data_IF_288328599805
#
_entry.id   IF_288328599805
#
_cell.length_a   1.000
_cell.length_b   1.000
_cell.length_c   1.000
_cell.angle_alpha   90.00
_cell.angle_beta   90.00
_cell.angle_gamma   90.00
#
_symmetry.space_group_name_H-M   'P 1'
#
loop_
_entity.id
_entity.type
_entity.pdbx_description
1 polymer ?
#
# COMPACT_ATOMS: atom_id res chain seq x y z
N UNK A 1 6.30 -5.98 -23.91
CA UNK A 1 5.15 -4.97 -23.23
C UNK A 1 5.78 -3.40 -23.43
N UNK A 2 5.07 -2.46 -23.93
CA UNK A 2 5.28 -0.97 -23.87
C UNK A 2 3.99 -0.52 -22.88
N UNK A 3 4.36 0.25 -22.27
CA UNK A 3 3.64 0.92 -21.54
C UNK A 3 3.36 2.45 -22.05
N UNK A 4 2.21 3.22 -22.71
CA UNK A 4 1.58 4.17 -23.29
C UNK A 4 0.25 4.41 -22.42
N UNK A 5 0.37 5.54 -21.25
CA UNK A 5 -0.29 6.53 -20.50
C UNK A 5 -0.81 5.30 -19.74
N UNK A 6 -2.05 5.37 -19.97
CA UNK A 6 -2.66 4.22 -18.98
C UNK A 6 -2.86 3.01 -19.57
N UNK A 7 -2.45 2.73 -21.02
CA UNK A 7 -2.81 1.70 -21.85
C UNK A 7 -1.32 0.91 -21.75
N UNK A 8 -1.52 -0.63 -22.08
CA UNK A 8 -0.25 -1.78 -22.06
C UNK A 8 -0.61 -1.95 -23.93
N UNK A 9 0.62 -2.36 -24.64
CA UNK A 9 1.08 -2.94 -25.68
C UNK A 9 1.82 -3.99 -25.62
N UNK A 10 0.65 -5.19 -25.64
CA UNK A 10 1.89 -6.26 -25.74
C UNK A 10 1.46 -6.87 -27.01
N UNK A 11 1.97 -7.40 -27.35
CA UNK A 11 2.54 -8.11 -29.06
C UNK A 11 1.90 -7.71 -30.10
N UNK A 12 1.65 -6.33 -30.15
CA UNK A 12 1.21 -5.25 -30.87
C UNK A 12 -0.23 -4.63 -30.79
N UNK A 13 -1.50 -5.60 -29.75
CA UNK A 13 -2.14 -5.21 -29.50
C UNK A 13 -2.33 -3.69 -28.34
N UNK A 14 -3.05 -2.61 -28.42
CA UNK A 14 -3.06 -2.12 -27.30
C UNK A 14 -4.85 -2.47 -26.37
N UNK A 15 -4.11 -2.34 -25.28
CA UNK A 15 -5.03 -2.44 -24.12
C UNK A 15 -4.90 -1.82 -22.97
N UNK A 16 -6.33 -1.35 -21.99
CA UNK A 16 -6.51 -0.92 -20.57
C UNK A 16 -5.91 -1.54 -19.73
N UNK A 17 -4.83 -0.47 -18.69
CA UNK A 17 -4.28 -1.72 -17.79
C UNK A 17 -5.01 -1.71 -16.64
N UNK A 18 -5.48 -2.82 -16.52
CA UNK A 18 -6.18 -3.21 -15.25
C UNK A 18 -5.43 -4.28 -14.12
N UNK A 19 -4.16 -3.88 -14.05
CA UNK A 19 -3.00 -4.07 -13.21
C UNK A 19 -2.09 -3.64 -12.71
N UNK A 20 -2.79 -2.38 -12.67
CA UNK A 20 -1.55 -0.76 -12.12
C UNK A 20 -1.80 -0.76 -11.34
N UNK A 21 -0.53 -0.24 -10.23
CA UNK A 21 -1.03 0.04 -9.16
C UNK A 21 -1.11 1.52 -8.68
N UNK A 22 -1.22 2.55 -10.08
CA UNK A 22 -1.30 3.83 -10.40
C UNK A 22 -2.39 4.17 -10.01
N UNK A 23 -3.03 3.91 -8.85
CA UNK A 23 -4.48 4.18 -8.46
C UNK A 23 -5.24 5.49 -8.70
N UNK A 24 -4.09 6.82 -8.45
CA UNK A 24 -4.88 7.81 -9.08
C UNK A 24 -4.35 8.16 -10.70
N UNK A 25 -3.59 7.50 -11.53
CA UNK A 25 -3.48 7.56 -12.60
C UNK A 25 -2.28 9.15 -12.44
N UNK A 26 -1.11 8.73 -11.97
CA UNK A 26 -0.40 10.60 -12.04
C UNK A 26 0.68 9.97 -12.23
N UNK A 27 1.20 8.51 -13.05
CA UNK A 27 2.07 8.50 -13.42
C UNK A 27 1.61 8.39 -15.43
N UNK A 28 -0.19 8.39 -15.48
CA UNK A 28 0.47 8.82 -17.48
C UNK A 28 0.45 10.31 -17.25
N UNK A 29 -0.23 11.18 -15.86
CA UNK A 29 -0.62 12.49 -16.02
C UNK A 29 0.53 13.56 -16.51
N UNK A 30 0.61 13.64 -17.80
CA UNK A 30 1.82 14.67 -19.02
C UNK A 30 1.78 16.19 -17.80
N UNK A 31 0.47 16.48 -17.96
CA UNK A 31 0.78 17.96 -17.60
C UNK A 31 1.16 17.91 -16.16
N UNK A 32 0.98 17.36 -15.28
CA UNK A 32 1.55 17.24 -13.74
C UNK A 32 3.31 16.63 -13.57
N UNK A 33 3.62 15.82 -14.60
CA UNK A 33 5.12 15.84 -14.85
C UNK A 33 5.29 17.19 -15.53
N UNK A 34 5.06 17.64 -16.65
CA UNK A 34 5.77 19.37 -17.07
C UNK A 34 5.69 20.09 -15.93
N UNK A 35 4.42 20.29 -15.54
CA UNK A 35 4.88 21.21 -14.64
C UNK A 35 5.84 21.01 -13.34
N UNK A 36 5.93 19.63 -12.84
CA UNK A 36 7.04 19.16 -11.52
C UNK A 36 8.11 19.97 -12.75
N UNK A 37 8.71 19.56 -13.85
CA UNK A 37 9.77 19.55 -15.03
C UNK A 37 9.98 21.48 -14.73
N UNK A 38 9.28 21.92 -14.92
CA UNK A 38 9.64 23.20 -14.64
C UNK A 38 10.12 23.78 -13.44
N UNK A 39 9.97 23.19 -12.63
CA UNK A 39 10.13 23.27 -10.90
C UNK A 39 11.98 23.03 -10.97
N UNK A 40 12.57 22.13 -12.18
CA UNK A 40 13.73 21.71 -11.84
C UNK A 40 15.34 22.56 -12.66
N UNK A 41 15.72 23.17 -12.13
CA UNK A 41 17.09 23.01 -12.46
C UNK A 41 18.18 22.73 -12.33
N UNK A 42 19.43 22.59 -13.10
CA UNK A 42 20.55 22.16 -12.97
C UNK A 42 21.39 21.69 -11.88
N UNK A 43 20.87 22.62 -10.74
CA UNK A 43 21.44 22.29 -9.44
C UNK A 43 19.95 21.38 -8.58
N UNK A 44 19.48 21.31 -8.95
CA UNK A 44 18.18 20.30 -8.04
C UNK A 44 18.28 19.46 -8.45
N UNK A 45 18.31 19.25 -10.35
CA UNK A 45 18.15 17.88 -10.92
C UNK A 45 19.58 17.17 -10.49
N UNK A 46 19.21 16.26 -9.18
CA UNK A 46 20.33 15.47 -8.62
C UNK A 46 20.00 13.62 -8.54
N UNK A 47 20.31 13.59 -10.17
CA UNK A 47 20.14 12.19 -10.46
C UNK A 47 20.57 10.71 -9.31
N UNK A 48 21.45 11.05 -8.37
CA UNK A 48 21.60 9.96 -7.58
C UNK A 48 22.29 10.89 -5.60
N UNK A 49 22.10 10.26 -5.19
CA UNK A 49 22.61 10.22 -3.49
C UNK A 49 24.19 9.84 -3.69
N UNK A 50 24.28 8.84 -4.04
CA UNK A 50 25.98 8.57 -4.28
C UNK A 50 26.50 8.24 -2.80
N UNK A 51 25.81 8.17 -1.62
CA UNK A 51 26.02 7.51 -0.17
C UNK A 51 24.39 7.48 0.46
N UNK A 52 24.85 6.69 1.20
CA UNK A 52 23.39 6.02 2.37
C UNK A 52 23.09 7.58 3.26
N UNK A 53 22.27 8.12 3.54
CA UNK A 53 21.47 9.04 4.03
C UNK A 53 22.20 8.87 5.52
N UNK A 54 22.80 8.20 6.54
CA UNK A 54 23.70 8.18 7.82
C UNK A 54 25.35 9.21 7.33
N UNK A 55 25.98 8.60 5.93
CA UNK A 55 26.76 9.54 5.55
C UNK A 55 26.79 10.67 4.95
N UNK A 56 26.37 10.98 3.55
CA UNK A 56 26.68 12.18 2.73
C UNK A 56 25.34 12.46 1.73
N UNK A 57 24.60 10.99 2.05
CA UNK A 57 23.19 10.96 1.12
C UNK A 57 21.95 11.43 1.62
N UNK A 58 21.82 12.10 2.88
CA UNK A 58 20.48 12.75 3.16
C UNK A 58 20.96 14.11 3.14
N UNK A 59 20.29 14.28 1.82
CA UNK A 59 20.29 16.16 1.15
C UNK A 59 18.57 16.66 1.85
N UNK A 60 18.88 18.06 1.87
CA UNK A 60 17.76 19.21 2.05
C UNK A 60 16.51 18.71 2.00
N UNK A 61 15.99 17.93 1.01
CA UNK A 61 14.60 17.62 0.34
C UNK A 61 14.40 16.31 1.36
N UNK A 62 14.81 15.49 1.71
CA UNK A 62 14.59 14.46 2.63
C UNK A 62 13.69 15.10 3.52
N UNK A 63 14.37 16.18 4.37
CA UNK A 63 13.68 16.51 5.83
C UNK A 63 12.86 17.14 5.38
N UNK A 64 12.68 17.92 4.22
CA UNK A 64 11.18 18.87 3.85
C UNK A 64 10.37 17.51 3.32
N UNK A 65 10.25 16.54 3.11
CA UNK A 65 9.64 15.40 2.57
C UNK A 65 8.73 14.86 3.87
N UNK A 66 9.91 14.69 5.09
CA UNK A 66 9.77 14.10 6.13
C UNK A 66 9.30 15.01 7.41
N UNK A 67 9.14 16.37 7.07
CA UNK A 67 8.39 17.54 7.45
C UNK A 67 6.90 17.78 7.42
N UNK A 68 6.51 17.88 6.09
CA UNK A 68 5.44 18.01 5.50
C UNK A 68 4.86 16.61 5.73
N UNK A 69 5.25 15.25 5.20
CA UNK A 69 4.50 14.16 5.95
C UNK A 69 4.05 14.26 7.60
N UNK A 70 4.83 14.52 8.14
CA UNK A 70 4.32 14.51 9.85
C UNK A 70 3.72 15.75 9.91
N UNK A 71 3.86 17.11 9.38
CA UNK A 71 2.66 17.76 9.34
C UNK A 71 0.83 17.63 9.06
N UNK A 72 1.23 16.79 7.46
CA UNK A 72 -0.12 16.24 7.02
C UNK A 72 -0.29 15.61 8.18
N UNK A 73 0.05 14.05 8.20
CA UNK A 73 -0.58 13.34 9.15
C UNK A 73 -0.84 14.02 10.82
N UNK A 74 -0.31 14.96 11.08
CA UNK A 74 -0.18 15.54 12.62
C UNK A 74 0.57 14.78 13.46
N UNK A 75 1.39 13.77 13.33
CA UNK A 75 2.48 12.96 13.83
C UNK A 75 3.68 13.88 14.08
N UNK A 76 4.31 13.88 15.18
CA UNK A 76 5.55 13.92 15.70
C UNK A 76 6.82 14.06 14.48
N UNK A 77 6.80 13.09 13.81
CA UNK A 77 7.84 12.80 12.87
C UNK A 77 7.47 11.81 11.62
N UNK A 78 8.39 11.47 10.78
CA UNK A 78 8.29 10.70 9.74
C UNK A 78 9.44 10.16 9.13
N UNK A 79 9.74 9.55 8.13
CA UNK A 79 11.07 8.91 7.89
C UNK A 79 11.03 8.17 6.71
N UNK A 80 11.66 8.68 5.65
CA UNK A 80 11.56 7.92 4.26
C UNK A 80 12.60 6.85 3.98
N UNK A 81 12.10 5.88 2.88
CA UNK A 81 12.82 4.42 2.92
C UNK A 81 12.82 4.73 1.72
N UNK A 82 13.66 3.87 0.80
CA UNK A 82 13.84 3.31 -0.77
C UNK A 82 12.43 2.97 -1.19
N UNK A 83 11.74 1.47 -0.07
CA UNK A 83 10.25 1.19 -0.64
C UNK A 83 10.21 0.61 0.51
N UNK A 84 8.53 -0.09 -0.02
CA UNK A 84 7.95 -0.31 1.18
C UNK A 84 8.71 -1.64 1.70
N UNK A 85 8.99 -2.26 0.85
CA UNK A 85 9.87 -3.54 1.24
C UNK A 85 11.18 -3.28 2.55
N UNK A 86 11.96 -1.93 2.03
CA UNK A 86 12.79 -1.85 2.93
C UNK A 86 12.08 -1.06 4.49
N UNK A 87 11.09 -0.90 4.01
CA UNK A 87 10.52 0.14 5.81
C UNK A 87 10.23 -1.27 6.42
N UNK A 88 9.30 -2.42 5.40
CA UNK A 88 8.54 -3.70 6.59
C UNK A 88 10.17 -4.49 6.97
N UNK A 89 10.92 -4.72 6.27
CA UNK A 89 11.88 -5.66 6.43
C UNK A 89 12.91 -4.87 7.60
N UNK A 90 13.05 -3.62 7.62
CA UNK A 90 13.55 -2.80 8.27
C UNK A 90 13.54 -2.49 9.77
N UNK A 91 12.26 -2.22 9.86
CA UNK A 91 11.20 -1.78 11.10
C UNK A 91 11.31 -2.63 11.95
N UNK A 92 10.61 -3.96 11.33
CA UNK A 92 10.24 -5.16 12.64
C UNK A 92 11.23 -5.55 12.92
N UNK A 93 12.86 -5.98 12.49
CA UNK A 93 13.48 -6.55 13.31
C UNK A 93 14.48 -5.17 14.18
N UNK A 94 13.99 -4.16 13.66
CA UNK A 94 15.01 -2.72 15.02
C UNK A 94 14.22 -3.30 16.09
N UNK A 95 12.49 -2.95 16.15
CA UNK A 95 11.98 -2.55 16.81
C UNK A 95 11.50 -3.68 17.88
N UNK A 96 12.51 -5.19 17.44
CA UNK A 96 11.47 -6.60 18.53
C UNK A 96 12.92 -7.57 18.76
N UNK A 97 12.68 -7.78 20.03
CA UNK A 97 13.84 -8.89 20.59
C UNK A 97 12.88 -9.91 20.95
N UNK A 98 13.64 -11.21 21.67
CA UNK A 98 13.71 -12.03 21.94
C UNK A 98 12.06 -12.20 23.12
N UNK A 99 11.84 -11.22 23.89
CA UNK A 99 10.95 -10.67 24.55
C UNK A 99 9.80 -10.22 23.96
N UNK A 100 9.65 -9.71 22.78
CA UNK A 100 8.26 -9.14 21.78
C UNK A 100 7.90 -10.53 21.17
N UNK A 101 6.36 -10.47 21.35
CA UNK A 101 5.47 -11.15 20.76
C UNK A 101 4.98 -10.24 19.36
N UNK A 102 4.72 -10.78 17.91
CA UNK A 102 4.29 -10.36 16.96
C UNK A 102 3.15 -10.89 16.56
N UNK A 103 1.84 -10.42 16.70
CA UNK A 103 0.23 -10.82 16.21
C UNK A 103 0.06 -10.48 15.10
N UNK A 104 0.32 -11.21 13.84
CA UNK A 104 0.42 -10.73 12.63
C UNK A 104 -0.72 -10.92 12.00
N UNK A 105 -1.57 -10.65 11.12
CA UNK A 105 -2.98 -10.91 10.57
C UNK A 105 -2.15 -11.93 9.27
N UNK A 106 -3.19 -13.10 9.07
CA UNK A 106 -2.69 -14.08 8.65
C UNK A 106 -2.06 -13.95 6.77
N UNK A 107 -2.63 -12.71 6.33
CA UNK A 107 -2.40 -12.26 4.85
C UNK A 107 -1.91 -11.22 5.10
N UNK A 108 -1.37 -10.65 5.38
CA UNK A 108 -0.30 -9.71 5.47
C UNK A 108 0.82 -9.76 4.15
N UNK A 109 0.99 -8.98 3.66
CA UNK A 109 2.32 -9.27 2.91
C UNK A 109 3.34 -9.51 3.33
N UNK A 110 4.21 -10.03 2.14
CA UNK A 110 5.72 -10.72 1.84
C UNK A 110 5.83 -10.02 2.68
N UNK A 111 6.68 -8.97 2.69
CA UNK A 111 7.48 -7.89 2.91
C UNK A 111 7.52 -7.95 5.00
N UNK A 112 6.28 -7.92 4.82
CA UNK A 112 5.67 -8.04 6.68
C UNK A 112 6.49 -9.58 6.98
N UNK A 113 5.56 -10.63 6.06
CA UNK A 113 6.69 -11.97 6.79
C UNK A 113 8.29 -11.81 6.72
N UNK A 114 8.50 -11.19 5.83
CA UNK A 114 10.44 -11.40 5.84
C UNK A 114 10.94 -10.44 6.82
N UNK A 115 9.99 -9.45 7.19
CA UNK A 115 10.68 -8.60 8.34
C UNK A 115 10.64 -9.28 9.86
N UNK A 116 9.63 -9.99 10.37
CA UNK A 116 9.08 -10.91 11.29
C UNK A 116 10.11 -11.86 10.90
N UNK A 117 10.53 -12.43 10.15
CA UNK A 117 11.59 -13.62 9.73
C UNK A 117 12.54 -13.42 10.20
N UNK A 118 12.76 -11.90 9.36
CA UNK A 118 14.62 -11.14 10.22
C UNK A 118 14.68 -11.10 11.49
N UNK A 119 13.41 -10.46 12.23
CA UNK A 119 13.55 -10.16 13.65
C UNK A 119 13.90 -11.54 14.79
N UNK A 120 13.87 -11.36 16.14
CA UNK A 120 14.41 -12.30 17.20
C UNK A 120 12.73 -12.24 17.59
N UNK A 121 11.58 -11.98 17.26
CA UNK A 121 10.59 -11.67 17.97
C UNK A 121 9.58 -13.32 17.93
N UNK A 122 9.11 -13.92 18.81
CA UNK A 122 8.06 -14.76 18.53
C UNK A 122 7.03 -14.33 17.53
N UNK A 123 6.62 -15.03 16.97
CA UNK A 123 5.18 -14.65 15.91
C UNK A 123 3.92 -15.45 16.03
N UNK A 124 3.06 -15.34 16.24
CA UNK A 124 1.80 -16.16 16.11
C UNK A 124 0.89 -15.23 14.79
N UNK A 125 0.42 -16.17 14.15
CA UNK A 125 -0.48 -15.49 12.67
C UNK A 125 -1.97 -15.92 12.83
N UNK A 126 -2.67 -14.59 13.61
CA UNK A 126 -3.88 -14.77 13.88
C UNK A 126 -5.01 -14.98 12.57
N UNK A 127 -6.10 -15.53 12.35
CA UNK A 127 -7.09 -15.78 11.44
C UNK A 127 -7.17 -14.46 10.78
N UNK A 128 -7.04 -14.16 9.64
CA UNK A 128 -7.97 -12.67 8.62
C UNK A 128 -8.98 -11.59 9.06
N UNK A 129 -9.07 -10.96 9.81
CA UNK A 129 -9.13 -10.16 9.96
C UNK A 129 -10.30 -10.71 11.87
N UNK A 130 -9.79 -11.75 12.11
CA UNK A 130 -10.27 -11.93 13.44
C UNK A 130 -10.38 -11.18 14.97
N UNK A 131 -10.83 -10.62 14.96
CA UNK A 131 -10.62 -9.99 16.10
C UNK A 131 -11.02 -10.52 17.20
N UNK A 132 -11.38 -11.42 17.66
CA UNK A 132 -12.05 -12.29 18.65
C UNK A 132 -11.10 -13.13 18.79
N UNK A 133 -10.24 -13.49 17.61
CA UNK A 133 -9.16 -14.49 18.07
C UNK A 133 -7.59 -13.80 18.60
N UNK A 134 -7.73 -12.84 18.42
CA UNK A 134 -6.27 -11.35 18.40
C UNK A 134 -6.60 -11.06 19.42
N UNK A 135 -7.71 -10.52 20.60
CA UNK A 135 -8.26 -10.61 21.45
C UNK A 135 -7.60 -11.19 22.51
N UNK A 136 -8.14 -13.48 22.33
CA UNK A 136 -8.13 -13.89 22.81
C UNK A 136 -6.26 -14.27 22.95
N UNK A 137 -5.71 -13.87 22.02
CA UNK A 137 -4.19 -14.04 22.13
C UNK A 137 -3.56 -12.88 23.08
N UNK A 138 -3.96 -11.49 22.97
CA UNK A 138 -3.37 -10.63 23.63
C UNK A 138 -3.95 -11.24 25.13
N UNK A 139 -5.09 -11.51 25.85
CA UNK A 139 -5.55 -11.84 27.22
C UNK A 139 -4.84 -13.31 27.63
N UNK A 140 -4.52 -13.94 26.93
CA UNK A 140 -3.48 -14.91 26.78
C UNK A 140 -1.86 -14.74 26.99
N UNK A 141 -1.27 -14.29 26.42
CA UNK A 141 0.23 -13.27 26.24
C UNK A 141 0.90 -11.99 26.37
N UNK A 142 -0.43 -11.27 27.24
CA UNK A 142 0.19 -9.49 27.19
C UNK A 142 0.59 -9.41 28.95
N UNK A 143 1.32 -10.35 29.54
CA UNK A 143 1.71 -10.56 30.65
C UNK A 143 3.12 -11.27 30.50
N UNK A 144 3.50 -12.26 29.24
CA UNK A 144 4.24 -13.14 29.18
C UNK A 144 5.40 -12.20 28.60
N UNK A 145 5.03 -11.42 27.94
CA UNK A 145 5.96 -10.56 27.03
C UNK A 145 6.05 -9.20 27.15
N UNK A 146 7.55 -8.67 27.23
CA UNK A 146 7.55 -7.39 26.97
C UNK A 146 6.58 -6.11 26.70
N UNK A 147 6.65 -6.65 25.35
CA UNK A 147 5.71 -5.66 24.29
C UNK A 147 5.10 -6.92 23.43
N UNK A 148 4.28 -6.59 22.91
CA UNK A 148 3.33 -7.36 21.66
C UNK A 148 3.14 -6.13 20.63
N UNK A 149 3.10 -6.80 19.67
CA UNK A 149 3.19 -5.68 18.13
C UNK A 149 2.01 -6.22 17.53
N UNK A 150 1.15 -5.70 17.14
CA UNK A 150 -0.04 -6.12 16.31
C UNK A 150 0.39 -5.68 14.78
N UNK A 151 0.31 -6.20 14.04
CA UNK A 151 0.98 -6.32 12.26
C UNK A 151 -0.62 -6.76 11.37
N UNK A 152 -0.86 -5.60 10.76
CA UNK A 152 -1.64 -5.70 10.00
C UNK A 152 -1.40 -4.47 8.57
N UNK A 153 -2.49 -4.88 7.29
CA UNK A 153 -2.41 -3.84 6.11
C UNK A 153 -3.97 -3.34 6.70
N UNK A 154 -4.06 -2.11 6.16
CA UNK A 154 -5.07 -1.27 5.79
C UNK A 154 -6.23 -1.52 5.13
N UNK A 155 -5.67 -2.11 3.93
CA UNK A 155 -6.49 -2.68 2.76
C UNK A 155 -5.25 -4.22 2.59
N UNK A 156 -5.97 -4.94 2.24
CA UNK A 156 -5.13 -6.17 1.83
C UNK A 156 -4.97 -6.35 0.07
N UNK A 157 -3.69 -6.55 -0.36
CA UNK A 157 -3.42 -6.59 -1.78
C UNK A 157 -4.33 -7.00 -2.44
N UNK A 158 -4.97 -8.33 -2.39
CA UNK A 158 -5.50 -9.61 -3.35
C UNK A 158 -6.85 -9.67 -3.43
N UNK A 159 -7.65 -8.93 -1.56
CA UNK A 159 -9.02 -9.18 -1.98
C UNK A 159 -9.13 -7.49 -1.83
N UNK A 160 -9.10 -6.53 -1.49
CA UNK A 160 -8.90 -5.65 -1.60
C UNK A 160 -10.05 -4.69 -0.38
N UNK A 161 -9.86 -5.94 0.64
CA UNK A 161 -10.84 -5.86 2.02
C UNK A 161 -9.92 -5.01 2.95
N UNK A 162 -10.35 -4.58 4.39
CA UNK A 162 -9.98 -4.06 4.98
C UNK A 162 -9.82 -4.31 6.37
N UNK A 163 -9.20 -3.72 6.99
CA UNK A 163 -8.82 -4.19 8.50
C UNK A 163 -9.53 -3.22 9.66
N UNK A 164 -10.17 -3.37 10.40
CA UNK A 164 -11.13 -2.50 11.32
C UNK A 164 -9.80 -1.78 12.18
N UNK A 165 -9.74 -0.64 11.70
CA UNK A 165 -8.68 -0.21 12.69
C UNK A 165 -9.01 0.34 13.69
N UNK A 166 -10.13 1.08 13.99
CA UNK A 166 -10.91 1.48 15.63
C UNK A 166 -10.66 0.54 16.29
N UNK A 167 -11.11 -0.65 15.80
CA UNK A 167 -11.28 -1.81 16.96
C UNK A 167 -10.04 -2.43 17.33
N UNK A 168 -9.05 -2.25 15.74
CA UNK A 168 -7.59 -2.42 16.83
C UNK A 168 -7.07 -1.84 17.62
N UNK A 169 -7.20 -0.58 17.49
CA UNK A 169 -7.05 0.91 18.13
C UNK A 169 -7.50 0.64 19.27
N UNK A 170 -8.95 0.16 19.56
CA UNK A 170 -9.68 -0.43 20.85
C UNK A 170 -8.77 -1.51 21.64
N UNK A 171 -8.49 -2.48 21.03
CA UNK A 171 -8.06 -3.48 21.61
C UNK A 171 -6.14 -3.02 22.21
N UNK A 172 -5.72 -2.06 21.36
CA UNK A 172 -4.54 -1.97 21.97
C UNK A 172 -4.80 -0.60 23.10
N UNK A 173 -5.56 0.12 23.15
CA UNK A 173 -5.77 0.50 24.68
C UNK A 173 -5.87 -0.16 25.45
N UNK A 174 -6.49 -1.03 25.40
CA UNK A 174 -6.86 -2.11 27.18
C UNK A 174 -5.65 -2.79 27.45
N UNK A 175 -4.58 -2.76 26.96
CA UNK A 175 -3.23 -2.70 27.24
C UNK A 175 -2.28 -2.19 26.81
N UNK A 176 -1.43 -2.05 27.97
CA UNK A 176 -0.27 -0.73 28.18
C UNK A 176 0.69 -1.37 27.16
N UNK A 177 1.57 -2.66 27.27
CA UNK A 177 2.79 -3.46 26.22
C UNK A 177 2.27 -3.52 24.60
N UNK A 178 1.01 -2.80 24.59
CA UNK A 178 0.70 -3.31 23.06
C UNK A 178 0.77 -1.94 21.99
N UNK A 179 1.50 -2.26 20.64
CA UNK A 179 1.68 -1.11 19.95
C UNK A 179 1.15 -2.00 18.68
N UNK A 180 0.85 -0.82 17.91
CA UNK A 180 -0.15 -1.11 17.06
C UNK A 180 0.50 -0.59 15.29
N UNK A 181 1.21 -1.96 14.41
CA UNK A 181 1.79 -1.74 13.10
C UNK A 181 0.86 -2.00 11.59
N UNK A 182 0.46 -0.86 11.27
CA UNK A 182 -0.05 -0.53 9.91
C UNK A 182 0.49 -0.39 8.82
N UNK A 183 0.12 -0.96 7.83
CA UNK A 183 0.55 -0.93 5.99
C UNK A 183 -0.01 -0.17 5.73
N UNK A 184 -0.02 1.14 5.60
CA UNK A 184 -1.20 1.83 4.42
C UNK A 184 -1.15 1.70 3.07
N UNK A 185 0.13 0.84 2.20
CA UNK A 185 0.22 0.76 0.92
C UNK A 185 -0.43 1.01 -0.35
N UNK A 186 -1.53 0.71 0.25
CA UNK A 186 -2.82 0.54 -0.73
C UNK A 186 -3.99 1.66 -0.26
N UNK A 187 -4.36 1.94 0.65
CA UNK A 187 -5.01 3.10 1.08
C UNK A 187 -4.18 5.01 0.66
N UNK A 188 -2.78 4.82 0.78
CA UNK A 188 -2.46 6.16 0.66
C UNK A 188 -2.56 6.38 -0.35
N UNK A 189 -3.06 8.05 -0.30
CA UNK A 189 -3.38 9.14 -1.95
C UNK A 189 -4.52 8.42 -2.47
N UNK A 190 -5.59 7.10 -1.50
CA UNK A 190 -6.73 6.71 -2.02
C UNK A 190 -7.71 6.82 -1.34
N UNK A 191 -7.52 6.86 -0.05
CA UNK A 191 -8.56 6.91 1.39
C UNK A 191 -8.28 8.56 2.23
N UNK A 192 -9.10 8.52 2.37
CA UNK A 192 -9.33 9.65 3.29
C UNK A 192 -9.31 11.08 2.71
N UNK A 193 -10.29 12.44 3.60
CA UNK A 193 -10.52 13.30 2.77
C UNK A 193 -9.31 14.15 2.51
N UNK A 194 -8.01 14.16 2.43
CA UNK A 194 -6.79 14.77 2.11
C UNK A 194 -6.15 13.21 1.60
N UNK A 195 -6.44 12.60 1.49
CA UNK A 195 -5.89 10.81 1.05
C UNK A 195 -4.73 10.47 1.81
N UNK A 196 -5.13 10.38 2.74
CA UNK A 196 -3.66 9.96 3.37
C UNK A 196 -3.61 8.49 4.23
N UNK A 197 -4.93 7.57 3.70
CA UNK A 197 -5.37 6.43 4.16
C UNK A 197 -6.76 6.46 5.06
N UNK A 198 -6.72 5.11 5.20
CA UNK A 198 -7.48 4.98 6.17
C UNK A 198 -7.43 4.76 7.75
N UNK A 199 -6.77 5.51 8.30
CA UNK A 199 -6.38 5.71 9.68
C UNK A 199 -6.93 7.07 9.53
N UNK A 200 -6.74 8.05 8.42
CA UNK A 200 -7.15 8.97 8.58
C UNK A 200 -8.54 9.19 8.39
N UNK A 201 -8.93 8.63 7.61
CA UNK A 201 -10.37 8.10 7.32
C UNK A 201 -11.55 7.75 8.47
N UNK A 202 -10.62 7.02 9.53
CA UNK A 202 -11.55 6.51 10.70
C UNK A 202 -11.06 7.14 12.12
N UNK A 203 -10.30 8.29 11.71
CA UNK A 203 -9.71 9.54 13.15
C UNK A 203 -9.12 8.65 13.64
N UNK A 204 -8.14 7.62 13.95
CA UNK A 204 -7.73 6.81 14.21
C UNK A 204 -5.42 6.33 14.12
N UNK A 205 -5.49 7.93 13.14
CA UNK A 205 -3.85 8.00 12.79
C UNK A 205 -2.61 7.79 14.17
N UNK A 206 -3.62 8.67 15.60
CA UNK A 206 -2.46 9.03 16.58
C UNK A 206 -2.38 7.61 17.97
N UNK A 207 -3.45 6.73 17.07
CA UNK A 207 -3.43 5.58 17.57
C UNK A 207 -2.45 4.38 17.35
N UNK A 208 -1.84 4.54 15.99
CA UNK A 208 -1.47 3.91 15.08
C UNK A 208 0.29 4.06 15.58
N UNK A 209 1.40 3.14 16.23
CA UNK A 209 2.41 3.77 16.24
C UNK A 209 3.75 3.46 15.16
N UNK A 210 3.33 2.60 14.42
CA UNK A 210 4.22 2.58 13.59
C UNK A 210 2.89 2.59 12.00
N UNK A 211 2.91 3.66 11.38
CA UNK A 211 1.73 4.11 10.41
C UNK A 211 2.58 3.96 9.17
N UNK A 212 3.18 2.95 8.01
CA UNK A 212 3.51 2.30 6.92
C UNK A 212 2.94 2.86 5.74
N UNK A 213 3.41 3.68 4.63
CA UNK A 213 3.05 4.03 3.43
C UNK A 213 3.91 3.46 2.49
N UNK A 214 3.55 3.61 1.30
CA UNK A 214 4.25 3.47 0.08
C UNK A 214 4.40 4.60 -0.97
N UNK A 215 5.04 4.99 -1.35
CA UNK A 215 4.62 6.30 -2.91
C UNK A 215 5.05 5.43 -4.07
N UNK A 216 5.24 4.20 -4.24
CA UNK A 216 5.32 3.51 -5.22
C UNK A 216 3.87 3.02 -5.82
N UNK A 217 2.86 3.70 -5.38
CA UNK A 217 1.16 3.19 -5.95
C UNK A 217 1.08 4.27 -6.08
N UNK A 218 -0.51 4.88 -5.46
CA UNK A 218 -1.22 6.19 -5.99
C UNK A 218 -0.39 7.41 -6.00
N UNK A 219 1.00 7.72 -5.19
CA UNK A 219 1.61 8.76 -5.43
C UNK A 219 2.28 8.90 -6.64
N UNK A 220 2.47 7.58 -7.64
CA UNK A 220 3.27 7.08 -8.65
C UNK A 220 5.14 7.67 -8.85
N UNK A 221 5.53 7.25 -7.62
CA UNK A 221 6.83 7.63 -7.17
C UNK A 221 7.46 6.39 -6.37
N UNK A 222 9.12 6.44 -6.18
CA UNK A 222 9.35 5.41 -5.46
C UNK A 222 9.25 6.29 -4.27
N UNK A 223 9.98 4.94 -2.72
CA UNK A 223 10.41 5.07 -1.49
C UNK A 223 8.75 4.90 -1.24
N UNK A 224 9.11 5.02 0.19
CA UNK A 224 7.85 4.99 1.43
C UNK A 224 8.39 5.16 2.65
N UNK A 225 7.22 5.75 3.43
CA UNK A 225 7.76 6.41 4.90
C UNK A 225 6.84 5.45 5.75
N UNK A 226 7.75 5.99 7.00
CA UNK A 226 6.67 6.03 8.28
C UNK A 226 6.69 7.09 8.91
N UNK A 227 5.04 7.21 9.59
CA UNK A 227 5.15 8.63 10.28
C UNK A 227 4.96 7.75 11.83
N UNK A 228 5.46 8.51 12.61
CA UNK A 228 5.42 7.98 14.15
C UNK A 228 5.90 9.18 15.09
N UNK A 229 5.52 8.67 15.86
CA UNK A 229 6.12 9.47 17.64
C UNK A 229 8.10 9.62 17.09
N UNK A 230 8.37 10.59 17.53
CA UNK A 230 9.76 11.46 17.40
C UNK A 230 10.97 9.73 18.22
N UNK A 231 10.62 9.37 18.86
CA UNK A 231 11.84 8.50 19.82
C UNK A 231 11.55 6.92 18.98
N UNK A 232 10.90 7.10 18.01
CA UNK A 232 10.55 5.86 16.96
C UNK A 232 11.29 5.63 16.55
N UNK A 233 11.54 7.74 15.70
CA UNK A 233 12.10 7.69 14.07
C UNK A 233 13.85 7.87 14.86
N UNK A 234 13.77 8.19 15.66
CA UNK A 234 15.40 8.30 16.36
C UNK A 234 16.35 7.02 16.83
N UNK A 235 15.46 6.19 17.26
CA UNK A 235 15.73 4.66 17.72
C UNK A 235 15.84 4.24 15.92
N UNK A 236 15.41 4.46 14.99
CA UNK A 236 15.30 3.70 13.89
C UNK A 236 16.27 4.05 12.74
N UNK A 237 16.77 5.15 13.02
CA UNK A 237 17.64 6.04 12.46
C UNK A 237 18.75 4.93 12.85
N UNK A 238 19.07 4.90 14.12
CA UNK A 238 20.56 4.05 14.78
C UNK A 238 20.24 2.88 14.71
N UNK A 239 19.18 2.02 14.55
CA UNK A 239 19.00 0.74 14.21
C UNK A 239 18.53 -0.03 13.04
N UNK A 240 17.80 0.69 12.32
CA UNK A 240 17.38 0.08 10.60
C UNK A 240 18.18 -0.34 10.10
N UNK A 241 18.98 -1.61 9.70
CA UNK A 241 19.83 -1.99 9.15
C UNK A 241 19.49 -1.84 7.57
N UNK A 242 18.21 -1.50 6.97
CA UNK A 242 18.19 -1.66 5.75
C UNK A 242 17.85 -0.06 5.41
N UNK A 243 18.49 1.07 6.39
CA UNK A 243 17.97 2.15 6.08
C UNK A 243 20.06 2.73 6.28
N UNK A 244 20.83 2.12 6.98
CA UNK A 244 21.70 2.29 7.53
C UNK A 244 22.97 1.69 6.30
N UNK A 245 22.36 0.79 5.96
CA UNK A 245 23.41 0.29 4.77
C UNK A 245 22.93 -0.13 3.43
N UNK A 246 21.84 1.38 2.85
CA UNK A 246 21.91 1.13 1.64
C UNK A 246 22.17 2.82 1.02
N UNK A 247 22.22 3.30 -0.11
CA UNK A 247 22.64 4.28 -0.62
C UNK A 247 20.65 5.04 -0.82
N UNK A 248 20.66 5.74 -0.37
CA UNK A 248 19.50 6.85 -0.59
C UNK A 248 18.91 7.06 -1.59
N UNK A 249 17.48 7.07 -1.96
CA UNK A 249 16.95 7.63 -3.16
C UNK A 249 17.51 8.78 -4.13
N UNK A 250 17.63 8.91 -5.27
CA UNK A 250 17.94 10.29 -5.92
C UNK A 250 17.18 11.51 -5.27
N UNK A 251 17.76 12.77 -4.94
CA UNK A 251 17.00 13.17 -4.78
C UNK A 251 15.98 14.50 -5.35
N UNK A 252 16.21 13.72 -6.97
CA UNK A 252 15.20 14.39 -7.78
C UNK A 252 13.92 13.58 -7.42
N UNK A 253 14.24 12.18 -7.44
CA UNK A 253 12.83 11.32 -6.89
C UNK A 253 12.10 12.03 -5.57
N UNK A 254 12.98 12.40 -4.44
CA UNK A 254 12.53 13.02 -3.19
C UNK A 254 11.42 14.13 -3.56
N UNK A 255 11.99 14.93 -4.52
CA UNK A 255 11.60 15.73 -5.11
C UNK A 255 10.38 16.05 -5.75
N UNK A 256 9.87 15.16 -6.39
CA UNK A 256 8.56 14.65 -6.96
C UNK A 256 7.92 14.09 -6.34
N UNK A 257 8.36 13.39 -4.98
CA UNK A 257 7.39 12.47 -4.04
C UNK A 257 7.01 14.16 -3.50
N UNK A 258 7.61 14.88 -2.83
CA UNK A 258 7.52 16.52 -2.03
C UNK A 258 6.25 16.74 -2.80
N UNK A 259 6.46 16.83 -4.39
CA UNK A 259 5.84 17.87 -5.12
C UNK A 259 4.62 17.13 -5.72
N UNK A 260 4.21 15.84 -5.00
CA UNK A 260 3.01 15.30 -5.05
C UNK A 260 2.63 14.88 -3.97
N UNK A 261 3.03 14.98 -2.70
CA UNK A 261 2.32 14.58 -1.60
C UNK A 261 1.51 15.89 -1.29
N UNK A 262 2.21 16.91 -1.36
CA UNK A 262 1.56 18.29 -1.25
C UNK A 262 0.36 18.69 -1.60
N UNK A 263 0.12 18.08 -3.32
CA UNK A 263 -1.11 18.13 -4.10
C UNK A 263 -2.19 16.99 -3.77
N UNK A 264 -1.77 15.96 -2.76
CA UNK A 264 -2.59 15.04 -2.31
C UNK A 264 -4.71 15.78 -1.99
N UNK A 265 -4.06 16.47 -1.24
CA UNK A 265 -5.47 16.88 -0.71
C UNK A 265 -6.48 17.42 -1.73
N UNK A 266 -6.06 18.37 -2.96
CA UNK A 266 -6.30 19.00 -4.20
C UNK A 266 -6.78 17.42 -5.19
N UNK A 267 -6.35 16.16 -5.09
CA UNK A 267 -7.05 15.13 -6.20
C UNK A 267 -8.07 14.37 -5.39
N UNK A 268 -8.97 15.19 -4.90
CA UNK A 268 -10.39 14.70 -4.22
C UNK A 268 -11.06 13.70 -5.15
N UNK A 269 -11.24 14.47 -6.42
CA UNK A 269 -12.53 13.88 -7.71
C UNK A 269 -12.09 13.07 -7.88
N UNK A 270 -10.40 13.05 -7.95
CA UNK A 270 -9.64 11.52 -8.63
C UNK A 270 -10.28 10.19 -7.77
N UNK A 271 -10.13 10.63 -6.28
CA UNK A 271 -10.73 9.65 -5.48
C UNK A 271 -12.16 9.09 -5.06
N UNK A 272 -12.66 10.15 -5.72
CA UNK A 272 -14.29 10.02 -5.44
C UNK A 272 -14.86 9.04 -6.79
N UNK A 273 -14.31 9.51 -8.04
CA UNK A 273 -14.30 8.76 -9.45
C UNK A 273 -14.17 7.62 -8.98
N UNK A 274 -12.48 7.15 -8.93
CA UNK A 274 -12.35 6.38 -8.47
C UNK A 274 -12.89 5.39 -7.54
N UNK A 275 -13.04 6.09 -6.36
CA UNK A 275 -14.28 4.65 -5.20
C UNK A 275 -15.79 4.51 -6.48
N UNK A 276 -16.15 5.75 -6.82
CA UNK A 276 -17.53 5.07 -8.02
C UNK A 276 -17.40 4.62 -8.88
N UNK A 277 -16.36 3.71 -9.49
CA UNK A 277 -16.00 3.35 -10.47
C UNK A 277 -15.57 1.79 -10.09
N UNK A 278 -15.09 1.96 -8.73
CA UNK A 278 -14.80 0.21 -8.18
C UNK A 278 -15.91 -0.20 -7.53
N UNK A 279 -16.73 0.87 -6.97
CA UNK A 279 -18.23 0.28 -6.61
C UNK A 279 -19.40 -0.21 -7.66
N UNK A 280 -19.05 0.36 -8.72
CA UNK A 280 -20.07 0.13 -9.92
C UNK A 280 -19.47 -1.17 -10.54
N UNK A 281 -18.37 -1.48 -10.58
CA UNK A 281 -17.45 -2.69 -10.91
C UNK A 281 -17.64 -4.15 -9.81
N UNK A 282 -17.53 -4.05 -8.60
CA UNK A 282 -18.25 -4.60 -7.69
C UNK A 282 -19.42 -5.12 -7.68
N UNK A 283 -20.42 -4.34 -7.44
CA UNK A 283 -22.07 -4.52 -7.68
C UNK A 283 -22.30 -5.37 -9.25
N UNK A 284 -21.84 -5.05 -9.75
CA UNK A 284 -22.08 -5.96 -11.81
C UNK A 284 -21.15 -7.42 -11.16
N UNK A 285 -20.20 -7.31 -10.71
CA UNK A 285 -19.64 -8.57 -10.90
C UNK A 285 -20.19 -9.64 -9.23
N UNK A 286 -20.71 -9.05 -8.44
CA UNK A 286 -21.50 -9.74 -7.12
C UNK A 286 -22.93 -10.41 -8.20
N UNK A 287 -23.55 -9.28 -9.14
CA UNK A 287 -24.90 -9.41 -9.33
C UNK A 287 -24.35 -10.69 -10.98
N UNK A 288 -23.10 -10.40 -10.89
CA UNK A 288 -23.01 -11.55 -12.23
C UNK A 288 -22.72 -13.19 -10.73
N UNK A 289 -23.02 -12.97 -9.88
CA UNK A 289 -22.25 -14.54 -8.95
C UNK A 289 -20.97 -14.38 -8.96
N UNK A 290 -19.95 -13.15 -8.93
CA UNK A 290 -18.58 -13.89 -8.52
C UNK A 290 -18.55 -12.54 -7.09
N UNK A 291 -18.23 -13.82 -5.88
CA UNK A 291 -18.14 -13.22 -4.97
C UNK A 291 -16.96 -12.84 -4.79
N UNK A 292 -16.56 -11.20 -3.98
CA UNK A 292 -15.39 -10.75 -3.12
C UNK A 292 -15.54 -10.33 -2.21
N UNK A 293 -14.84 -10.02 -1.15
CA UNK A 293 -14.55 -9.19 -0.11
C UNK A 293 -14.21 -8.37 -0.18
N UNK A 294 -13.90 -7.66 -1.01
CA UNK A 294 -13.35 -6.37 -1.53
C UNK A 294 -14.83 -5.31 -1.33
N UNK A 295 -13.25 -3.98 -0.63
CA UNK A 295 -14.66 -2.98 -0.07
C UNK A 295 -13.63 -1.62 -0.88
N UNK A 296 -12.51 -2.27 -1.67
CA UNK A 296 -11.48 -1.18 -1.86
C UNK A 296 -11.59 -0.45 -3.51
N UNK A 297 -10.79 -0.06 -4.04
CA UNK A 297 -10.22 0.13 -5.46
C UNK A 297 -9.67 -0.76 -5.98
N UNK A 298 -9.35 -2.25 -5.53
CA UNK A 298 -9.30 -3.21 -5.57
C UNK A 298 -10.11 -4.27 -5.76
N UNK A 299 -10.44 -4.75 -6.97
CA UNK A 299 -11.92 -5.76 -7.31
C UNK A 299 -11.57 -6.82 -7.21
N UNK A 300 -11.68 -8.01 -7.06
CA UNK A 300 -11.05 -9.59 -7.30
C UNK A 300 -12.34 -10.13 -7.72
N UNK A 301 -12.30 -10.46 -8.68
CA UNK A 301 -13.42 -11.30 -9.35
C UNK A 301 -12.78 -13.13 -9.25
N UNK A 302 -13.55 -13.81 -8.15
CA UNK A 302 -13.03 -14.99 -7.75
C UNK A 302 -13.52 -16.12 -9.05
N UNK A 303 -12.35 -16.57 -9.32
CA UNK A 303 -12.91 -17.96 -10.58
C UNK A 303 -12.80 -19.06 -9.64
N UNK A 304 -11.98 -19.65 -8.45
CA UNK A 304 -11.54 -20.75 -8.19
C UNK A 304 -10.49 -21.68 -8.68
N UNK A 305 -10.36 -22.00 -9.82
CA UNK A 305 -10.09 -23.14 -11.21
C UNK A 305 -9.10 -22.32 -11.22
N UNK A 306 -7.20 -22.63 -11.23
CA UNK A 306 -6.59 -21.81 -11.67
C UNK A 306 -6.81 -21.81 -13.90
N UNK A 307 -6.94 -23.10 -14.17
CA UNK A 307 -7.18 -22.98 -15.61
C UNK A 307 -8.11 -22.05 -16.26
N UNK A 308 -9.45 -21.74 -15.51
CA UNK A 308 -10.23 -21.32 -16.11
C UNK A 308 -10.25 -19.75 -15.75
N UNK A 309 -9.09 -19.23 -14.86
CA UNK A 309 -9.04 -17.85 -14.18
C UNK A 309 -7.80 -17.37 -15.46
N UNK A 310 -7.03 -17.97 -16.20
CA UNK A 310 -6.20 -18.18 -17.57
C UNK A 310 -7.00 -17.84 -18.22
N UNK A 311 -8.41 -18.95 -18.68
CA UNK A 311 -8.70 -18.75 -19.79
C UNK A 311 -9.71 -17.06 -19.51
N UNK A 312 -10.54 -17.00 -18.53
CA UNK A 312 -11.15 -15.71 -18.60
C UNK A 312 -10.30 -14.71 -18.57
N UNK A 313 -8.85 -14.41 -18.32
CA UNK A 313 -7.92 -13.28 -17.91
C UNK A 313 -7.66 -13.39 -19.89
N UNK A 314 -7.33 -14.32 -20.25
CA UNK A 314 -6.92 -13.87 -21.85
C UNK A 314 -8.08 -13.71 -22.20
N UNK A 315 -9.27 -14.27 -22.73
CA UNK A 315 -10.94 -13.37 -23.34
C UNK A 315 -10.63 -12.18 -23.05
N UNK A 316 -10.72 -11.54 -21.54
CA UNK A 316 -10.56 -9.74 -21.59
C UNK A 316 -9.94 -9.54 -22.33
N UNK A 317 -8.72 -9.80 -22.46
CA UNK A 317 -7.26 -9.66 -22.90
C UNK A 317 -7.59 -9.01 -24.43
N UNK A 318 -8.01 -10.65 -25.07
CA UNK A 318 -8.59 -10.60 -26.42
C UNK A 318 -9.82 -8.99 -26.91
N UNK A 319 -10.44 -8.51 -25.71
CA UNK A 319 -11.60 -7.14 -25.62
C UNK A 319 -11.06 -5.96 -25.21
N UNK A 320 -9.60 -5.92 -25.39
CA UNK A 320 -8.64 -5.03 -25.22
C UNK A 320 -8.43 -4.12 -23.35
N UNK A 321 -8.75 -5.30 -22.56
CA UNK A 321 -8.65 -5.01 -21.06
C UNK A 321 -7.70 -6.36 -20.52
N UNK A 322 -6.35 -5.70 -20.32
CA UNK A 322 -5.20 -6.34 -19.56
C UNK A 322 -5.49 -6.66 -18.31
N UNK A 323 -5.63 -7.87 -17.74
CA UNK A 323 -6.41 -8.10 -16.93
C UNK A 323 -5.31 -9.35 -16.25
N UNK A 324 -4.97 -9.66 -15.20
CA UNK A 324 -3.70 -10.97 -14.92
C UNK A 324 -4.59 -11.67 -14.44
N UNK A 325 -4.29 -13.02 -14.27
CA UNK A 325 -4.78 -14.12 -13.54
C UNK A 325 -4.06 -14.17 -12.17
N UNK A 326 -4.87 -14.28 -11.00
CA UNK A 326 -3.96 -14.63 -9.58
C UNK A 326 -3.94 -15.95 -9.06
N UNK A 327 -2.75 -16.74 -9.41
CA UNK A 327 -3.11 -17.83 -8.89
C UNK A 327 -1.93 -18.43 -7.93
N UNK A 328 -1.92 -19.86 -7.18
CA UNK A 328 -1.30 -20.04 -6.46
C UNK A 328 0.19 -19.99 -6.94
N UNK A 329 1.25 -19.48 -5.92
CA UNK A 329 1.01 -19.92 -4.77
C UNK A 329 0.49 -18.57 -4.45
N UNK A 330 0.19 -17.31 -4.47
CA UNK A 330 -0.10 -16.37 -4.36
C UNK A 330 -1.23 -15.88 -3.69
N UNK A 331 -2.12 -16.63 -3.84
CA UNK A 331 -3.26 -16.53 -3.21
C UNK A 331 -3.80 -18.90 -2.89
N UNK A 332 -4.24 -18.86 -1.95
CA UNK A 332 -4.47 -20.58 -1.79
C UNK A 332 -5.19 -20.87 -3.02
N UNK A 333 -5.28 -22.45 -2.66
CA UNK A 333 -5.84 -23.65 -3.93
C UNK A 333 -7.36 -22.99 -4.10
N UNK A 334 -8.08 -23.43 -5.17
CA UNK A 334 -9.58 -22.69 -5.50
C UNK A 334 -10.06 -21.52 -5.01
N UNK A 335 -9.01 -20.66 -4.84
CA UNK A 335 -9.34 -19.60 -4.80
C UNK A 335 -8.63 -18.35 -5.63
N UNK A 336 -8.36 -18.93 -7.01
CA UNK A 336 -7.71 -18.02 -7.74
C UNK A 336 -8.38 -17.31 -8.76
N UNK A 337 -8.13 -15.94 -8.93
CA UNK A 337 -9.04 -14.55 -9.41
C UNK A 337 -8.46 -14.02 -10.27
N UNK A 338 -9.04 -13.09 -10.73
CA UNK A 338 -8.24 -11.91 -11.78
C UNK A 338 -8.86 -10.49 -11.08
N UNK A 339 -7.53 -9.78 -10.63
CA UNK A 339 -7.73 -8.87 -9.63
C UNK A 339 -7.63 -7.39 -9.91
N UNK A 340 -8.58 -7.03 -10.42
CA UNK A 340 -8.76 -5.77 -11.13
C UNK A 340 -8.52 -4.65 -10.10
N UNK A 341 -7.31 -3.60 -10.62
CA UNK A 341 -6.55 -2.77 -9.87
C UNK A 341 -7.19 -1.49 -11.02
N UNK A 342 -7.96 -0.84 -10.59
CA UNK A 342 -8.65 0.58 -11.01
C UNK A 342 -7.84 1.80 -10.09
N UNK A 343 -7.87 2.62 -11.69
CA UNK A 343 -7.28 3.69 -11.56
C UNK A 343 -8.14 5.22 -11.77
N UNK A 344 -7.89 6.13 -11.49
CA UNK A 344 -8.70 7.18 -11.71
C UNK A 344 -8.91 8.12 -12.94
N UNK A 345 -8.16 7.30 -13.97
CA UNK A 345 -8.38 7.72 -15.09
C UNK A 345 -8.81 6.79 -16.18
N UNK A 346 -9.48 5.70 -15.36
CA UNK A 346 -10.35 4.83 -15.97
C UNK A 346 -11.79 5.54 -16.02
N UNK A 347 -11.88 5.51 -17.14
CA UNK A 347 -13.53 6.12 -17.61
C UNK A 347 -14.94 5.40 -17.66
N UNK A 348 -15.73 5.82 -17.17
CA UNK A 348 -16.70 5.15 -16.97
C UNK A 348 -17.45 4.51 -18.29
N UNK A 349 -17.27 4.58 -19.36
CA UNK A 349 -18.11 3.85 -20.28
C UNK A 349 -17.10 2.71 -20.63
N UNK A 350 -15.50 2.66 -19.92
CA UNK A 350 -15.17 1.77 -20.14
C UNK A 350 -15.02 0.38 -18.69
N UNK A 351 -15.58 1.56 -17.85
CA UNK A 351 -16.08 0.24 -16.42
C UNK A 351 -17.60 -0.61 -17.21
N UNK A 352 -18.37 -0.04 -17.92
CA UNK A 352 -19.17 -0.31 -18.40
C UNK A 352 -19.19 -1.25 -19.34
N UNK A 353 -18.19 -1.26 -20.46
CA UNK A 353 -17.91 -1.97 -21.55
C UNK A 353 -17.48 -3.27 -20.48
N UNK A 354 -16.34 -3.32 -19.46
CA UNK A 354 -15.97 -4.20 -18.82
C UNK A 354 -17.03 -5.21 -17.91
N UNK A 355 -17.95 -4.31 -17.59
CA UNK A 355 -19.01 -5.26 -17.37
C UNK A 355 -19.82 -6.46 -18.25
N UNK A 356 -20.10 -5.81 -19.38
CA UNK A 356 -20.40 -6.78 -20.26
C UNK A 356 -19.75 -7.66 -20.32
N UNK A 357 -18.16 -7.35 -20.46
CA UNK A 357 -17.41 -8.44 -20.79
C UNK A 357 -17.36 -9.39 -19.92
N UNK A 358 -17.47 -9.37 -18.58
CA UNK A 358 -17.52 -10.22 -17.76
C UNK A 358 -18.35 -10.97 -17.31
N UNK A 359 -19.89 -10.38 -17.96
CA UNK A 359 -20.95 -11.36 -17.97
C UNK A 359 -20.74 -12.04 -19.12
N UNK A 360 -20.58 -12.45 -19.89
CA UNK A 360 -20.13 -12.81 -20.84
C UNK A 360 -18.68 -13.81 -20.59
N UNK A 361 -18.51 -14.02 -19.53
CA UNK A 361 -17.03 -15.02 -18.86
C UNK A 361 -18.28 -16.07 -18.22
N UNK A 362 -19.09 -15.83 -18.25
CA UNK A 362 -19.82 -17.45 -17.45
C UNK A 362 -19.78 -18.74 -17.54
#
# INVERSE_FOLDING_TARGET
MVHDGRDVIVDGKRMLNLSSNDYLGLASDRALREEFLRTLTPDTFLPTSSSSRLLTGNFPVYERLEAELARLFGMESALVFNSGYHANTGILPAVSDAQTLILADKLVHASLIDGIRLSAAKCIRYRHNDLAQLERLLKEHHSAFRQIIIVTESIFSMDGDQADLPALAELKRRYGNVLLYVDEAHAFGVRGRQGLGCAEESGCTGDIDFLVGTFGKAAASAGAYIVCRKVIREYLVNRMRTLIFTTGLPPVNIAWTLFVVRRLADMRERREHLAHISRTLREALQAQGYAGPGASHIVPMIIGQSADTVLKAEALQRHGFYALPVRPPTVPEGTSRIRFSLTADIRQEEIEELKKRTENLK
#
